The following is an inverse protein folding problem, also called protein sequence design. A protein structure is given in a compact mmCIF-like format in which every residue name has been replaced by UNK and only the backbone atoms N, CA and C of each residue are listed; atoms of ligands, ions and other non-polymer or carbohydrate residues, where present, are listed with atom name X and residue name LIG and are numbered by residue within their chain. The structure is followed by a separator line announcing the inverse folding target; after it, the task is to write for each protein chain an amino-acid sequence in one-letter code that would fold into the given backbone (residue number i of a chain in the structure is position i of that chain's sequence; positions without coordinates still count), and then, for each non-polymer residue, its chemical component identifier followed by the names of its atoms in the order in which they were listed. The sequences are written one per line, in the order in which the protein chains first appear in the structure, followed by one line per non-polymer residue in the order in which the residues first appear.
data_IF_837840385773
#
_entry.id   IF_837840385773
#
_cell.length_a   1.000
_cell.length_b   1.000
_cell.length_c   1.000
_cell.angle_alpha   90.00
_cell.angle_beta   90.00
_cell.angle_gamma   90.00
#
_symmetry.space_group_name_H-M   'P 1'
#
loop_
_entity.id
_entity.type
_entity.pdbx_description
1 polymer ?
#
# COMPACT_ATOMS: atom_id res chain seq x y z
N UNK A 1 1.48 8.20 11.34
CA UNK A 1 0.76 8.79 9.94
C UNK A 1 -0.29 9.18 10.12
N UNK A 2 -0.92 10.51 10.07
CA UNK A 2 -2.55 11.07 10.34
C UNK A 2 -3.15 10.63 9.58
N UNK A 3 -4.41 10.11 9.73
CA UNK A 3 -5.76 10.41 8.47
C UNK A 3 -6.13 11.56 8.53
N UNK A 4 -6.29 11.68 7.10
CA UNK A 4 -6.59 13.04 6.47
C UNK A 4 -8.47 12.98 6.04
N UNK A 5 -9.47 13.45 6.80
CA UNK A 5 -10.78 13.26 6.59
C UNK A 5 -10.84 14.14 4.95
N UNK A 6 -12.17 13.59 4.29
CA UNK A 6 -11.76 13.30 2.63
C UNK A 6 -13.29 13.14 2.46
N UNK A 7 -14.46 14.35 2.23
CA UNK A 7 -15.94 13.72 2.05
C UNK A 7 -16.56 13.54 0.64
N UNK A 8 -14.70 13.48 -0.18
CA UNK A 8 -15.41 13.09 -1.72
C UNK A 8 -14.84 11.42 -1.40
N UNK A 9 -13.55 10.73 -0.79
CA UNK A 9 -13.00 9.66 -0.49
C UNK A 9 -14.58 9.04 0.26
N UNK A 10 -14.79 10.04 0.90
CA UNK A 10 -15.71 8.81 2.07
C UNK A 10 -16.98 8.91 1.25
N UNK A 11 -18.00 9.23 0.02
CA UNK A 11 -18.85 9.53 -0.81
C UNK A 11 -18.42 8.00 -2.12
N UNK A 12 -17.20 8.34 -2.71
CA UNK A 12 -16.98 7.12 -3.36
C UNK A 12 -16.98 5.91 -2.89
N UNK A 13 -16.27 5.64 -0.91
CA UNK A 13 -16.01 4.29 -0.67
C UNK A 13 -17.49 4.20 -0.68
N UNK A 14 -18.14 4.17 -0.25
CA UNK A 14 -19.31 4.25 0.18
C UNK A 14 -20.45 3.61 -1.23
N UNK A 15 -20.12 3.95 -2.43
CA UNK A 15 -20.59 3.45 -3.47
C UNK A 15 -19.73 2.21 -3.80
N UNK A 16 -18.17 2.25 -3.73
CA UNK A 16 -17.02 0.51 -3.94
C UNK A 16 -17.68 -0.48 -3.35
N UNK A 17 -18.46 0.10 -1.95
CA UNK A 17 -18.59 -1.45 -1.11
C UNK A 17 -19.59 -1.63 -1.58
N UNK A 18 -20.94 -1.87 -1.83
CA UNK A 18 -22.40 -1.87 -1.99
C UNK A 18 -22.05 -3.48 -2.74
N UNK A 19 -21.41 -3.16 -3.55
CA UNK A 19 -21.52 -4.43 -5.18
C UNK A 19 -19.93 -5.06 -4.68
N UNK A 20 -18.98 -4.82 -4.61
CA UNK A 20 -17.35 -4.69 -5.13
C UNK A 20 -16.65 -6.15 -3.87
N UNK A 21 -17.24 -5.75 -2.82
CA UNK A 21 -16.34 -6.39 -1.53
C UNK A 21 -15.75 -5.03 -0.29
N UNK A 22 -14.82 -5.73 -0.39
CA UNK A 22 -14.20 -4.58 0.87
C UNK A 22 -13.10 -3.58 -0.22
N UNK A 23 -13.75 -1.91 -0.66
CA UNK A 23 -13.03 -0.96 -1.01
C UNK A 23 -12.60 0.08 -0.58
N UNK A 24 -11.67 0.46 -0.17
CA UNK A 24 -11.11 1.68 0.91
C UNK A 24 -9.83 2.44 0.04
N UNK A 25 -10.55 3.65 -0.34
CA UNK A 25 -9.72 5.31 -0.82
C UNK A 25 -9.54 5.92 0.53
N UNK A 26 -8.07 6.32 0.69
CA UNK A 26 -8.35 6.71 2.57
C UNK A 26 -6.75 7.72 2.11
N UNK A 27 -7.06 8.95 2.28
CA UNK A 27 -5.69 10.09 2.23
C UNK A 27 -4.81 10.39 3.66
N UNK A 28 -3.69 10.30 3.61
CA UNK A 28 -3.33 10.33 5.09
C UNK A 28 -1.69 11.22 4.66
N UNK A 29 -1.67 12.23 6.04
CA UNK A 29 -0.30 12.97 5.95
C UNK A 29 0.48 12.71 7.31
N UNK A 30 1.51 13.07 7.02
CA UNK A 30 2.48 13.58 8.01
C UNK A 30 3.85 12.59 8.58
N UNK A 31 5.03 13.08 8.73
CA UNK A 31 6.27 12.16 8.80
C UNK A 31 6.24 12.31 10.20
N UNK A 32 6.02 10.67 10.98
CA UNK A 32 6.10 10.85 12.51
C UNK A 32 7.58 10.46 13.05
N UNK A 33 8.59 11.41 12.96
CA UNK A 33 10.03 11.36 13.33
C UNK A 33 10.63 10.43 14.14
N UNK A 34 9.42 10.07 14.90
CA UNK A 34 10.03 9.10 16.20
C UNK A 34 9.58 7.21 15.71
N UNK A 35 8.60 7.46 14.98
CA UNK A 35 8.76 6.26 14.30
C UNK A 35 9.89 5.94 13.28
N UNK A 36 10.23 6.57 12.32
CA UNK A 36 10.83 6.93 11.11
C UNK A 36 12.37 6.30 12.00
N UNK A 37 12.67 7.02 13.18
CA UNK A 37 13.99 6.54 14.50
C UNK A 37 14.00 5.14 14.65
N UNK A 38 12.56 4.83 14.94
CA UNK A 38 12.91 3.30 15.23
C UNK A 38 12.72 1.97 14.08
N UNK A 39 11.71 2.39 13.30
CA UNK A 39 12.35 1.86 11.86
C UNK A 39 13.69 1.50 11.50
N UNK A 40 14.49 2.67 11.28
CA UNK A 40 15.67 2.59 11.12
C UNK A 40 17.18 1.77 11.56
N UNK A 41 16.20 2.02 13.17
CA UNK A 41 17.32 1.31 14.37
C UNK A 41 17.04 -0.15 14.03
N UNK A 42 15.62 -0.95 13.62
CA UNK A 42 15.03 -2.26 13.66
C UNK A 42 15.94 -2.93 12.36
N UNK A 43 16.14 -2.38 11.01
CA UNK A 43 16.51 -2.43 9.83
C UNK A 43 18.05 -2.31 9.75
N UNK A 44 18.81 -2.25 10.67
CA UNK A 44 20.26 -2.69 11.18
C UNK A 44 20.07 -4.05 11.09
N UNK A 45 20.77 -4.97 9.91
CA UNK A 45 21.39 -6.70 10.66
C UNK A 45 21.99 -6.01 12.13
N UNK A 46 21.64 -6.82 13.24
CA UNK A 46 21.95 -6.75 14.26
C UNK A 46 23.44 -6.21 14.09
N UNK A 47 24.51 -4.92 14.35
CA UNK A 47 25.49 -4.61 14.78
C UNK A 47 25.56 -6.14 15.85
N UNK A 48 26.19 -7.02 15.70
CA UNK A 48 26.86 -7.56 16.03
C UNK A 48 27.75 -7.02 17.17
N UNK A 49 27.27 -6.87 18.81
CA UNK A 49 27.98 -6.38 19.69
C UNK A 49 29.43 -6.83 19.53
N UNK A 50 30.02 -6.16 19.15
CA UNK A 50 31.63 -6.52 18.73
C UNK A 50 32.26 -6.06 19.86
N UNK A 51 32.14 -7.28 20.80
CA UNK A 51 32.72 -7.88 21.78
C UNK A 51 34.05 -8.53 21.16
N UNK A 52 34.82 -7.44 20.39
CA UNK A 52 36.49 -7.93 20.18
C UNK A 52 37.28 -7.73 21.66
N UNK A 53 37.98 -8.79 21.62
CA UNK A 53 39.52 -8.30 22.76
C UNK A 53 40.57 -7.35 22.14
N UNK A 54 41.30 -6.93 23.39
CA UNK A 54 41.83 -6.15 22.27
C UNK A 54 43.38 -7.01 21.68
N UNK A 55 43.64 -6.42 20.79
CA UNK A 55 45.45 -6.46 20.50
C UNK A 55 45.78 -7.22 19.08
N UNK A 56 46.55 -6.29 18.63
CA UNK A 56 47.59 -6.32 17.27
C UNK A 56 47.26 -6.79 15.81
N UNK A 57 47.87 -6.11 15.21
CA UNK A 57 48.68 -6.14 13.97
C UNK A 57 48.51 -7.18 12.52
N UNK A 58 47.77 -6.56 11.46
CA UNK A 58 48.36 -7.44 10.40
C UNK A 58 47.45 -6.51 8.71
N UNK A 59 48.22 -6.82 8.27
CA UNK A 59 47.73 -6.00 6.57
C UNK A 59 46.57 -6.72 6.06
N UNK A 60 45.90 -5.51 5.40
CA UNK A 60 45.76 -6.08 3.74
C UNK A 60 45.20 -6.87 3.32
N UNK A 61 43.73 -6.85 2.39
CA UNK A 61 43.11 -5.81 1.38
C UNK A 61 41.71 -5.40 1.49
N UNK A 62 41.47 -4.61 0.65
CA UNK A 62 39.91 -4.35 0.73
C UNK A 62 38.72 -5.01 -0.07
N UNK A 63 38.03 -4.99 0.87
CA UNK A 63 36.82 -5.49 0.29
C UNK A 63 35.99 -4.42 -0.04
N UNK A 64 36.34 -3.68 -1.19
CA UNK A 64 34.98 -3.30 -1.96
C UNK A 64 34.05 -3.41 -2.29
N UNK A 65 32.99 -3.37 -0.89
CA UNK A 65 31.39 -3.45 -1.58
C UNK A 65 31.42 -2.93 -2.31
N UNK A 66 31.40 -3.47 -3.92
CA UNK A 66 30.91 -2.83 -5.07
C UNK A 66 29.36 -3.25 -5.03
N UNK A 67 28.94 -2.14 -4.30
CA UNK A 67 27.84 -1.56 -4.05
C UNK A 67 27.09 -1.82 -5.77
N UNK A 68 27.08 -3.24 -6.74
CA UNK A 68 26.93 -3.16 -8.06
C UNK A 68 25.32 -1.78 -7.62
N UNK A 69 25.17 -1.40 -8.85
CA UNK A 69 23.41 -0.28 -9.16
C UNK A 69 22.53 -1.59 -9.09
N UNK A 70 21.87 -2.24 -8.20
CA UNK A 70 21.14 -2.89 -7.99
C UNK A 70 19.77 -2.24 -7.59
N UNK A 71 19.17 -2.43 -9.06
CA UNK A 71 17.63 -2.26 -8.75
C UNK A 71 16.79 -0.79 -8.36
N UNK A 72 16.32 -0.47 -9.16
CA UNK A 72 15.12 0.92 -8.82
C UNK A 72 14.51 0.99 -7.55
N UNK A 73 15.13 1.18 -6.44
CA UNK A 73 14.57 0.76 -5.15
C UNK A 73 13.91 2.21 -4.53
N UNK A 74 13.01 1.63 -3.76
CA UNK A 74 12.16 2.44 -3.11
C UNK A 74 13.00 3.05 -2.11
N UNK A 75 13.21 4.23 -1.76
CA UNK A 75 13.58 4.57 -0.55
C UNK A 75 13.67 4.56 1.14
N UNK A 76 14.73 3.95 1.83
CA UNK A 76 14.06 3.24 2.72
C UNK A 76 13.20 4.17 3.92
N UNK A 77 13.10 5.27 3.38
CA UNK A 77 12.22 6.35 4.06
C UNK A 77 10.59 6.28 3.48
N UNK A 78 10.30 5.81 1.65
CA UNK A 78 9.72 6.29 1.32
C UNK A 78 9.00 4.43 1.83
N UNK A 79 9.89 3.75 1.65
CA UNK A 79 8.90 2.14 2.76
C UNK A 79 8.87 2.48 3.82
N UNK A 80 9.41 2.98 4.90
CA UNK A 80 8.28 3.32 6.38
C UNK A 80 7.23 4.01 5.98
N UNK A 81 6.86 4.84 4.99
CA UNK A 81 5.61 5.53 5.23
C UNK A 81 5.18 4.49 4.10
N UNK A 82 5.10 3.79 3.26
CA UNK A 82 4.08 3.38 3.10
C UNK A 82 4.05 1.69 3.97
N UNK A 83 4.91 1.43 4.59
CA UNK A 83 4.38 0.28 6.17
C UNK A 83 3.70 1.01 7.00
N UNK A 84 4.02 2.12 7.04
CA UNK A 84 3.56 2.99 8.23
C UNK A 84 1.49 2.74 7.73
N UNK A 85 1.35 3.43 6.11
CA UNK A 85 0.07 3.73 5.53
C UNK A 85 -0.31 2.11 5.56
N UNK A 86 -0.03 1.01 5.69
CA UNK A 86 -0.38 0.01 5.47
C UNK A 86 -1.18 -0.64 7.07
N UNK A 87 0.25 -0.48 7.80
CA UNK A 87 -0.34 -0.58 9.48
C UNK A 87 -1.37 0.08 10.21
N UNK A 88 -1.62 1.23 9.62
CA UNK A 88 -2.58 2.36 9.83
C UNK A 88 -4.06 1.76 9.36
N UNK A 89 -3.82 1.16 7.96
CA UNK A 89 -5.34 1.37 7.39
C UNK A 89 -5.99 -0.30 7.52
N UNK A 90 -5.45 -0.99 8.12
CA UNK A 90 -5.71 -2.67 8.50
C UNK A 90 -5.47 -3.10 9.78
N UNK A 91 -5.11 -1.93 10.69
CA UNK A 91 -5.07 -1.87 11.87
C UNK A 91 -6.68 -2.50 12.64
N UNK A 92 -6.92 -3.17 13.83
CA UNK A 92 -5.74 -3.76 14.34
C UNK A 92 -5.52 -5.52 13.60
N UNK A 93 -6.40 -5.92 12.60
CA UNK A 93 -6.03 -7.17 12.45
C UNK A 93 -4.95 -7.48 11.10
N UNK A 94 -4.10 -6.56 10.84
CA UNK A 94 -2.52 -7.13 10.54
C UNK A 94 -1.43 -6.36 11.03
N UNK A 95 -0.61 -7.06 10.40
CA UNK A 95 0.93 -5.83 11.20
C UNK A 95 1.86 -6.08 10.23
N UNK A 96 2.18 -5.60 9.48
CA UNK A 96 2.84 -4.90 8.14
C UNK A 96 4.39 -4.78 8.64
N UNK A 97 4.94 -4.76 10.23
CA UNK A 97 6.09 -4.30 10.69
C UNK A 97 7.39 -5.03 9.82
N UNK A 98 7.22 -6.38 9.53
CA UNK A 98 7.69 -7.31 9.49
C UNK A 98 8.25 -7.35 7.51
N UNK A 99 7.38 -6.44 6.94
CA UNK A 99 7.74 -6.29 5.45
C UNK A 99 8.67 -5.26 4.64
N UNK A 100 9.93 -5.49 5.78
CA UNK A 100 11.09 -4.47 6.13
C UNK A 100 11.94 -4.74 4.38
N UNK A 101 11.28 -5.89 3.48
CA UNK A 101 12.08 -6.13 2.78
C UNK A 101 11.40 -5.33 1.32
N UNK A 102 12.07 -5.03 0.22
CA UNK A 102 11.63 -4.33 -0.77
C UNK A 102 10.80 -5.32 -1.29
N UNK A 103 10.88 -6.63 -1.47
CA UNK A 103 9.97 -7.48 -2.82
C UNK A 103 8.87 -7.55 -2.33
N UNK A 104 7.61 -6.91 -1.52
CA UNK A 104 6.64 -6.76 -1.74
C UNK A 104 6.08 -5.32 -2.18
N UNK A 105 6.82 -4.60 -2.52
CA UNK A 105 6.51 -3.13 -3.28
C UNK A 105 7.65 -2.93 -4.06
N UNK A 106 6.51 -2.69 -5.12
CA UNK A 106 7.02 -2.40 -6.23
C UNK A 106 6.80 -1.04 -6.69
N UNK A 107 8.00 0.06 -7.62
CA UNK A 107 7.90 1.23 -7.80
C UNK A 107 6.93 1.04 -9.34
N UNK A 108 5.94 1.47 -9.59
CA UNK A 108 5.14 1.55 -11.06
C UNK A 108 5.64 2.84 -11.88
N UNK A 109 6.36 2.97 -13.07
CA UNK A 109 6.89 3.68 -14.16
C UNK A 109 6.22 4.30 -14.61
N UNK A 110 5.03 4.13 -15.07
CA UNK A 110 4.06 4.91 -15.76
C UNK A 110 2.41 5.14 -15.44
N UNK A 111 2.11 6.01 -14.42
CA UNK A 111 1.11 6.18 -13.72
C UNK A 111 -0.19 5.91 -14.44
N UNK A 112 -0.38 6.07 -15.89
CA UNK A 112 -1.45 5.64 -17.19
C UNK A 112 -1.23 4.08 -17.08
N UNK A 113 -0.48 3.20 -16.37
CA UNK A 113 -0.71 1.87 -16.42
C UNK A 113 -1.19 1.51 -15.07
N UNK A 114 -1.36 2.10 -13.91
CA UNK A 114 -2.38 1.92 -12.27
C UNK A 114 -3.69 2.63 -12.92
N UNK A 115 -3.59 3.71 -13.41
CA UNK A 115 -5.08 4.37 -13.91
C UNK A 115 -6.09 2.90 -14.71
N UNK A 116 -5.46 2.74 -15.67
CA UNK A 116 -5.92 1.47 -16.56
C UNK A 116 -6.08 0.43 -15.91
N UNK A 117 -5.44 -0.24 -14.68
CA UNK A 117 -5.57 -1.64 -14.28
C UNK A 117 -6.90 -1.54 -12.81
N UNK A 118 -7.01 -0.04 -12.40
CA UNK A 118 -7.83 0.35 -11.34
C UNK A 118 -9.11 0.42 -12.25
N UNK A 119 -9.14 0.91 -13.43
CA UNK A 119 -10.39 0.90 -14.54
C UNK A 119 -10.89 -0.07 -14.56
N UNK A 120 -9.80 -1.02 -15.37
CA UNK A 120 -10.57 -2.30 -15.25
C UNK A 120 -11.09 -3.34 -14.45
N UNK A 121 -10.31 -3.46 -13.60
CA UNK A 121 -10.69 -3.85 -12.19
C UNK A 121 -12.06 -3.41 -11.52
N UNK A 122 -12.12 -2.00 -11.39
CA UNK A 122 -13.64 -1.36 -10.92
C UNK A 122 -14.69 -1.87 -11.88
N UNK A 123 -14.29 -1.77 -13.46
CA UNK A 123 -15.26 -1.91 -14.27
C UNK A 123 -15.81 -3.53 -14.25
N UNK A 124 -14.93 -4.31 -13.85
CA UNK A 124 -15.58 -5.27 -13.68
C UNK A 124 -16.16 -5.99 -12.58
N UNK A 125 -15.96 -4.86 -11.60
CA UNK A 125 -17.21 -5.01 -10.35
C UNK A 125 -18.35 -4.41 -9.99
N UNK A 126 -18.05 -3.06 -10.14
CA UNK A 126 -19.11 -2.43 -10.56
C UNK A 126 -20.00 -1.68 -11.80
N UNK A 127 -19.51 -2.56 -13.07
CA UNK A 127 -20.20 -2.49 -14.18
C UNK A 127 -20.45 -1.29 -14.46
N UNK A 128 -21.67 -1.06 -15.19
CA UNK A 128 -22.64 0.61 -15.72
C UNK A 128 -22.07 1.11 -14.90
N UNK A 129 -22.25 1.17 -13.68
CA UNK A 129 -22.32 2.37 -12.75
C UNK A 129 -20.78 2.69 -12.49
N UNK A 130 -19.99 2.18 -13.10
CA UNK A 130 -18.47 2.44 -13.33
C UNK A 130 -18.19 3.86 -13.92
N UNK A 131 -19.39 3.74 -15.01
CA UNK A 131 -19.30 4.98 -15.78
C UNK A 131 -19.54 6.22 -15.26
N UNK A 132 -20.34 6.33 -14.50
CA UNK A 132 -20.80 7.39 -14.03
C UNK A 132 -19.71 7.81 -12.50
N UNK A 133 -18.83 6.70 -12.22
CA UNK A 133 -18.29 6.50 -10.81
C UNK A 133 -16.79 7.33 -10.87
N UNK A 134 -16.19 6.71 -12.32
CA UNK A 134 -14.90 6.68 -12.79
C UNK A 134 -14.72 8.26 -12.61
N UNK A 135 -15.21 9.50 -13.53
CA UNK A 135 -14.74 10.77 -13.18
C UNK A 135 -14.42 11.23 -12.01
N UNK A 136 -15.79 11.17 -11.44
CA UNK A 136 -15.52 11.51 -9.95
C UNK A 136 -14.60 11.24 -9.14
N UNK A 137 -13.90 9.43 -9.03
CA UNK A 137 -12.70 9.21 -8.29
C UNK A 137 -11.92 9.48 -9.19
N UNK A 138 -11.69 9.66 -10.29
CA UNK A 138 -10.31 10.49 -10.92
C UNK A 138 -9.90 12.20 -10.31
N UNK A 139 -10.97 12.63 -10.15
CA UNK A 139 -11.15 13.98 -10.24
C UNK A 139 -10.93 14.11 -8.61
N UNK A 140 -11.63 13.17 -7.57
CA UNK A 140 -11.12 13.08 -6.09
C UNK A 140 -9.42 12.86 -5.76
N UNK A 141 -8.92 12.16 -6.45
CA UNK A 141 -7.50 11.82 -6.51
C UNK A 141 -7.01 12.68 -6.64
N UNK A 142 -6.95 13.27 -8.02
CA UNK A 142 -5.83 14.32 -8.35
C UNK A 142 -6.16 15.39 -7.86
N UNK A 143 -7.56 16.13 -7.63
CA UNK A 143 -7.66 16.90 -6.03
C UNK A 143 -6.84 16.92 -5.19
N UNK A 144 -7.12 15.70 -4.63
CA UNK A 144 -6.48 15.25 -2.96
C UNK A 144 -4.83 15.42 -3.39
N UNK A 145 -4.25 14.61 -4.01
CA UNK A 145 -2.82 14.15 -4.08
C UNK A 145 -2.04 14.97 -5.27
N UNK A 146 -2.64 15.43 -6.43
CA UNK A 146 -1.83 16.08 -7.93
C UNK A 146 -1.60 14.85 -8.40
N UNK A 147 -2.06 13.83 -8.92
CA UNK A 147 -1.67 13.00 -9.35
C UNK A 147 -0.16 13.23 -10.54
N UNK A 148 -0.40 14.18 -11.29
CA UNK A 148 0.89 14.02 -12.12
C UNK A 148 1.82 14.14 -11.35
N UNK A 149 1.83 14.59 -10.00
CA UNK A 149 2.68 15.31 -9.24
C UNK A 149 3.54 13.34 -8.01
N UNK A 150 2.89 12.36 -8.16
CA UNK A 150 2.90 11.00 -7.65
C UNK A 150 3.94 10.43 -8.08
N UNK A 151 4.88 10.31 -7.27
CA UNK A 151 5.61 8.70 -7.11
C UNK A 151 4.45 7.48 -6.81
N UNK A 152 4.28 6.19 -7.78
CA UNK A 152 3.23 5.48 -7.21
C UNK A 152 4.17 4.36 -6.88
N UNK A 153 3.33 3.55 -6.16
CA UNK A 153 3.74 2.07 -5.65
C UNK A 153 2.38 1.33 -5.90
N UNK A 154 2.89 -0.34 -5.76
CA UNK A 154 1.83 -1.26 -5.57
C UNK A 154 2.59 -2.24 -4.24
N UNK A 155 1.49 -2.66 -3.70
CA UNK A 155 2.10 -3.20 -2.35
C UNK A 155 1.08 -4.73 -2.97
N UNK A 156 1.91 -5.84 -3.70
CA UNK A 156 1.78 -7.32 -3.95
C UNK A 156 2.38 -8.14 -2.80
N UNK A 157 1.15 -8.35 -1.67
CA UNK A 157 2.05 -9.52 -0.59
C UNK A 157 2.14 -10.67 -1.43
N UNK A 158 3.25 -11.76 -0.63
CA UNK A 158 3.27 -13.01 -1.28
C UNK A 158 1.81 -13.83 -0.22
N UNK A 159 1.71 -14.88 -0.70
CA UNK A 159 0.28 -15.51 -0.34
C UNK A 159 0.53 -15.90 1.51
N UNK A 160 1.42 -15.93 2.05
CA UNK A 160 1.69 -15.97 3.39
C UNK A 160 1.52 -14.86 4.45
N UNK A 161 1.94 -13.67 3.64
CA UNK A 161 1.28 -12.11 4.12
C UNK A 161 0.61 -11.64 3.39
N UNK A 162 -0.12 -12.26 2.83
CA UNK A 162 -1.47 -11.19 2.03
C UNK A 162 -3.15 -11.64 3.31
N UNK A 163 -3.22 -10.07 3.67
CA UNK A 163 -3.95 -10.00 4.23
C UNK A 163 -5.55 -10.65 3.36
N UNK A 164 -5.56 -10.79 2.22
CA UNK A 164 -6.52 -10.98 1.64
C UNK A 164 -6.49 -12.64 1.04
N UNK A 165 -5.72 -13.48 1.91
CA UNK A 165 -5.41 -14.50 1.07
C UNK A 165 -5.95 -16.09 1.47
N UNK A 166 -7.06 -15.80 1.89
CA UNK A 166 -7.67 -16.94 2.68
C UNK A 166 -9.08 -16.44 1.97
N UNK A 167 -9.62 -15.36 1.56
CA UNK A 167 -10.97 -14.84 1.21
C UNK A 167 -11.47 -15.38 -0.41
N UNK A 168 -10.85 -16.13 -1.21
CA UNK A 168 -11.85 -16.50 -2.16
C UNK A 168 -11.65 -15.10 -3.17
N UNK A 169 -10.84 -13.51 -2.82
CA UNK A 169 -10.20 -12.90 -3.68
C UNK A 169 -10.33 -13.27 -5.26
N UNK A 170 -10.97 -12.65 -5.49
CA UNK A 170 -11.15 -12.48 -7.88
C UNK A 170 -9.84 -12.02 -8.25
N UNK A 171 -9.69 -10.70 -7.60
CA UNK A 171 -8.64 -9.76 -7.57
C UNK A 171 -8.38 -8.87 -6.82
N UNK A 172 -7.31 -8.33 -6.21
CA UNK A 172 -7.07 -7.31 -5.51
C UNK A 172 -6.42 -6.08 -5.48
N UNK A 173 -6.03 -5.08 -5.58
CA UNK A 173 -5.25 -4.18 -5.33
C UNK A 173 -4.59 -3.13 -4.61
N UNK A 174 -3.57 -2.68 -4.11
CA UNK A 174 -3.16 -1.54 -3.09
C UNK A 174 -2.02 -0.80 -3.53
N UNK A 175 -2.50 0.41 -4.22
CA UNK A 175 -1.90 1.35 -4.73
C UNK A 175 -1.69 2.27 -3.87
N UNK A 176 -0.07 3.12 -3.71
CA UNK A 176 0.03 4.28 -2.96
C UNK A 176 0.56 5.50 -3.95
N UNK A 177 -0.19 6.52 -4.09
CA UNK A 177 0.02 7.57 -4.93
C UNK A 177 0.86 8.55 -3.55
N UNK A 178 2.36 8.53 -3.74
CA UNK A 178 2.71 9.26 -2.71
C UNK A 178 3.77 10.86 -3.25
N UNK A 179 2.84 11.97 -2.73
CA UNK A 179 3.45 13.18 -3.42
C UNK A 179 4.29 13.34 -2.30
N UNK A 180 5.45 13.22 -2.68
CA UNK A 180 6.70 14.11 -2.08
C UNK A 180 6.59 15.56 -1.52
N UNK A 181 6.06 16.12 -2.24
CA UNK A 181 6.08 17.94 -2.18
C UNK A 181 5.42 18.40 -0.95
N UNK A 182 3.88 17.55 -1.34
CA UNK A 182 2.89 17.55 -0.62
C UNK A 182 2.74 16.82 1.46
N UNK A 183 4.28 15.88 0.97
CA UNK A 183 4.56 15.28 1.91
C UNK A 183 3.30 14.26 2.49
N UNK A 184 2.17 13.74 1.31
CA UNK A 184 1.11 12.80 1.94
C UNK A 184 0.76 11.93 0.54
N UNK A 185 0.45 10.70 1.26
CA UNK A 185 0.39 9.42 0.60
C UNK A 185 -1.76 9.17 0.84
N UNK A 186 -2.37 8.98 -0.94
CA UNK A 186 -3.27 8.58 -0.98
C UNK A 186 -3.40 6.70 -1.18
N UNK A 187 -3.33 6.29 -0.26
CA UNK A 187 -3.39 5.18 -0.15
C UNK A 187 -5.22 4.38 -0.56
N UNK A 188 -5.23 3.81 -2.07
CA UNK A 188 -6.73 2.90 -2.37
C UNK A 188 -5.77 1.61 -2.40
N UNK A 189 -6.88 0.91 -2.13
CA UNK A 189 -7.30 -0.66 -1.85
C UNK A 189 -8.55 -1.26 -2.42
N UNK A 190 -8.45 -2.15 -3.27
CA UNK A 190 -9.92 -2.85 -3.16
C UNK A 190 -9.57 -4.24 -3.64
N UNK A 191 -10.60 -4.89 -3.08
CA UNK A 191 -10.71 -6.27 -3.57
C UNK A 191 -12.04 -7.04 -4.02
N UNK A 192 -11.83 -7.95 -5.10
CA UNK A 192 -13.24 -8.23 -4.93
C UNK A 192 -13.30 -9.52 -4.88
N UNK A 193 -14.37 -10.47 -4.09
CA UNK A 193 -14.72 -11.44 -3.58
C UNK A 193 -15.94 -12.23 -4.10
N UNK A 194 -15.55 -13.42 -4.61
CA UNK A 194 -16.54 -14.59 -5.02
C UNK A 194 -17.72 -14.30 -4.03
N UNK A 195 -18.79 -14.70 -4.32
CA UNK A 195 -19.90 -15.06 -4.01
C UNK A 195 -20.02 -16.35 -3.42
N UNK A 196 -20.19 -17.07 -2.86
CA UNK A 196 -20.43 -18.54 -2.24
C UNK A 196 -21.92 -19.35 -2.92
N UNK A 197 -22.47 -18.01 -3.44
CA UNK A 197 -23.85 -18.68 -3.30
C UNK A 197 -24.14 -18.85 -4.64
N UNK A 198 -24.33 -20.01 -5.84
CA UNK A 198 -23.87 -20.42 -7.15
C UNK A 198 -25.51 -19.96 -7.18
N UNK A 199 -25.90 -19.43 -7.57
CA UNK A 199 -27.15 -19.22 -8.57
C UNK A 199 -27.54 -17.54 -8.81
N UNK A 200 -26.76 -17.15 -9.87
CA UNK A 200 -27.06 -15.86 -10.32
C UNK A 200 -26.07 -14.29 -9.74
N UNK A 201 -25.83 -13.65 -10.33
CA UNK A 201 -25.22 -12.22 -9.69
C UNK A 201 -26.42 -11.26 -9.29
N UNK A 202 -26.67 -11.85 -7.67
CA UNK A 202 -27.73 -11.09 -6.85
C UNK A 202 -26.87 -11.17 -5.29
N UNK A 203 -26.45 -9.62 -4.91
CA UNK A 203 -26.48 -9.42 -3.67
C UNK A 203 -27.02 -10.49 -2.61
N UNK A 204 -26.31 -10.31 -1.46
CA UNK A 204 -26.91 -10.59 -0.13
C UNK A 204 -26.31 -9.45 0.89
N UNK A 205 -26.97 -8.75 1.45
CA UNK A 205 -26.62 -7.79 2.06
C UNK A 205 -25.95 -8.78 3.76
N UNK A 206 -25.10 -8.85 4.05
CA UNK A 206 -24.21 -9.38 5.03
C UNK A 206 -24.71 -8.16 5.84
N UNK A 207 -25.97 -7.87 6.40
CA UNK A 207 -25.98 -6.80 7.81
C UNK A 207 -25.55 -7.52 8.80
N UNK A 208 -23.95 -7.91 9.38
CA UNK A 208 -23.76 -8.20 10.69
C UNK A 208 -23.89 -7.08 11.40
N UNK A 209 -25.13 -7.25 12.08
CA UNK A 209 -24.91 -6.08 13.17
C UNK A 209 -24.88 -6.61 14.16
N UNK A 210 -23.40 -6.25 15.07
CA UNK A 210 -23.13 -6.60 16.75
C UNK A 210 -22.77 -5.73 16.80
N UNK A 211 -22.38 -5.59 18.59
CA UNK A 211 -22.92 -4.63 19.06
C UNK A 211 -22.19 -3.72 19.28
#
# INVERSE_FOLDING_TARGET
MKLLENSSFEAINSQLTVETGDAHIIGRAGIDKQLFKQFCQEGQPHALEALSPPQTSGLSPGRGDEEGPLSDTCSRKTLFYLIATLNEAFRPDYDFSAAKSHDPVSHVPAPFQVVNAVNCSLFSAVREDFKALKPLLWDAVDEEICLAECDIYSYNPDLDSDPFGEDGSLWSFNYFFYNKRLKRIVFFTCRSIRNRTGNGSGAVPALLVLP
#
